data_IF_151132394761
#
_entry.id   IF_151132394761
#
_cell.length_a   1.000
_cell.length_b   1.000
_cell.length_c   1.000
_cell.angle_alpha   90.00
_cell.angle_beta   90.00
_cell.angle_gamma   90.00
#
_symmetry.space_group_name_H-M   'P 1'
#
loop_
_entity.id
_entity.type
_entity.pdbx_description
1 polymer ?
#
# COMPACT_ATOMS: atom_id res chain seq x y z
N UNK A 1 -29.31 -14.90 -35.22
CA UNK A 1 -28.17 -14.91 -34.66
C UNK A 1 -27.28 -14.69 -35.46
N UNK A 2 -26.44 -12.86 -35.38
CA UNK A 2 -25.73 -12.80 -36.76
C UNK A 2 -24.11 -12.90 -36.26
N UNK A 3 -23.27 -13.00 -36.92
CA UNK A 3 -22.00 -13.90 -37.19
C UNK A 3 -21.24 -12.51 -36.24
N UNK A 4 -20.17 -12.55 -35.46
CA UNK A 4 -19.25 -12.05 -34.37
C UNK A 4 -18.65 -11.38 -35.15
N UNK A 5 -18.07 -11.44 -36.38
CA UNK A 5 -17.66 -10.57 -37.93
C UNK A 5 -18.68 -8.95 -38.00
N UNK A 6 -19.80 -9.16 -37.72
CA UNK A 6 -20.83 -8.20 -37.77
C UNK A 6 -20.86 -7.03 -37.20
N UNK A 7 -20.53 -7.45 -35.69
CA UNK A 7 -20.41 -7.06 -34.75
C UNK A 7 -19.33 -5.67 -34.42
N UNK A 8 -18.43 -6.17 -34.93
CA UNK A 8 -16.91 -5.79 -35.09
C UNK A 8 -16.62 -4.23 -36.16
N UNK A 9 -18.01 -4.89 -37.23
CA UNK A 9 -17.95 -3.72 -38.18
C UNK A 9 -18.64 -2.45 -38.15
N UNK A 10 -19.68 -2.13 -37.20
CA UNK A 10 -20.58 -1.10 -37.10
C UNK A 10 -19.55 -0.03 -36.17
N UNK A 11 -19.61 1.01 -36.45
CA UNK A 11 -19.05 2.48 -35.62
C UNK A 11 -20.08 2.52 -35.02
N UNK A 12 -20.03 2.71 -33.50
CA UNK A 12 -20.67 2.84 -32.13
C UNK A 12 -21.25 4.42 -32.75
N UNK A 13 -22.63 5.08 -32.17
CA UNK A 13 -23.38 6.18 -32.07
C UNK A 13 -22.60 6.87 -31.30
N UNK A 14 -21.62 6.77 -30.48
CA UNK A 14 -21.10 7.72 -29.72
C UNK A 14 -19.41 8.24 -29.75
N UNK A 15 -19.26 8.30 -30.83
CA UNK A 15 -18.20 8.67 -31.45
C UNK A 15 -17.91 10.03 -32.07
N UNK A 16 -18.82 10.68 -31.98
CA UNK A 16 -19.03 12.42 -32.31
C UNK A 16 -19.19 13.28 -31.10
N UNK A 17 -18.22 13.98 -31.20
CA UNK A 17 -17.61 15.39 -30.06
C UNK A 17 -16.08 14.53 -28.96
N UNK A 18 -15.03 13.95 -29.93
CA UNK A 18 -14.29 14.25 -28.85
C UNK A 18 -13.05 15.20 -29.73
N UNK A 19 -13.10 16.69 -29.13
CA UNK A 19 -12.21 17.77 -29.81
C UNK A 19 -10.81 17.81 -28.73
N UNK A 20 -9.84 16.98 -29.65
CA UNK A 20 -8.83 16.80 -29.06
C UNK A 20 -7.85 18.07 -28.81
N UNK A 21 -8.14 19.10 -28.26
CA UNK A 21 -7.08 20.18 -28.16
C UNK A 21 -6.05 20.01 -27.50
N UNK A 22 -4.58 20.20 -28.20
CA UNK A 22 -3.97 19.98 -28.22
C UNK A 22 -2.88 18.89 -29.03
N UNK A 23 -3.46 18.61 -29.76
CA UNK A 23 -2.19 18.08 -30.85
C UNK A 23 -1.57 18.97 -31.76
N UNK A 24 -0.48 19.35 -32.02
CA UNK A 24 0.00 20.58 -32.89
C UNK A 24 -0.58 19.97 -34.46
N UNK A 25 -1.34 20.86 -34.88
CA UNK A 25 -2.41 20.50 -36.61
C UNK A 25 -1.24 19.79 -37.38
N UNK A 26 -1.57 18.91 -38.15
CA UNK A 26 -1.33 18.55 -39.05
C UNK A 26 -1.05 19.23 -40.45
N UNK A 27 -1.68 20.00 -40.38
CA UNK A 27 -2.12 21.25 -41.10
C UNK A 27 -1.02 22.54 -41.33
N UNK A 28 -0.34 22.30 -40.12
CA UNK A 28 1.43 22.83 -40.07
C UNK A 28 2.24 22.48 -40.58
N UNK A 29 2.37 21.37 -40.54
CA UNK A 29 2.96 20.00 -41.81
C UNK A 29 3.26 20.19 -43.36
N UNK A 30 1.70 20.48 -43.51
CA UNK A 30 1.37 20.37 -44.73
C UNK A 30 1.85 21.43 -45.41
N UNK A 31 1.89 22.80 -44.79
CA UNK A 31 2.60 24.03 -45.33
C UNK A 31 3.59 24.29 -45.27
N UNK A 32 4.08 23.05 -44.76
CA UNK A 32 6.00 22.97 -45.02
C UNK A 32 6.42 22.65 -45.97
N UNK A 33 5.54 22.11 -47.27
CA UNK A 33 5.94 21.49 -48.83
C UNK A 33 6.99 22.39 -49.17
N UNK A 34 7.59 21.83 -50.32
CA UNK A 34 9.08 21.91 -50.68
C UNK A 34 9.17 23.39 -51.74
N UNK A 35 8.09 23.58 -52.08
CA UNK A 35 8.14 25.36 -53.03
C UNK A 35 7.34 26.29 -52.60
N UNK A 36 7.44 27.59 -51.94
CA UNK A 36 7.16 28.25 -51.81
C UNK A 36 7.40 29.78 -50.98
N UNK A 37 8.06 30.77 -51.81
CA UNK A 37 8.71 32.05 -51.39
C UNK A 37 8.93 32.54 -49.57
N UNK A 38 10.24 32.98 -49.66
CA UNK A 38 10.12 33.43 -48.12
C UNK A 38 9.52 35.30 -48.56
N UNK A 39 8.86 35.55 -47.48
CA UNK A 39 8.40 37.21 -47.41
C UNK A 39 9.35 37.75 -46.35
N UNK A 40 10.22 38.71 -46.98
CA UNK A 40 10.94 39.34 -46.10
C UNK A 40 10.80 39.96 -44.60
N UNK A 41 11.83 40.83 -43.98
CA UNK A 41 12.27 41.17 -42.62
C UNK A 41 11.22 42.28 -41.99
N UNK A 42 10.55 41.84 -41.44
CA UNK A 42 9.90 43.22 -40.70
C UNK A 42 9.63 42.35 -39.74
N UNK A 43 10.03 43.26 -38.64
CA UNK A 43 10.52 42.64 -37.56
C UNK A 43 8.82 42.82 -36.50
N UNK A 44 8.07 41.95 -36.28
CA UNK A 44 6.95 42.08 -35.65
C UNK A 44 7.74 41.60 -33.81
N UNK A 45 7.55 42.61 -33.24
CA UNK A 45 7.76 43.47 -31.87
C UNK A 45 6.85 42.22 -31.47
N UNK A 46 6.96 41.37 -30.61
CA UNK A 46 6.33 40.06 -29.59
C UNK A 46 6.13 41.25 -28.23
N UNK A 47 4.88 41.85 -28.04
CA UNK A 47 4.39 42.44 -26.80
C UNK A 47 5.48 41.60 -25.62
N UNK A 48 6.01 42.26 -25.12
CA UNK A 48 6.66 41.79 -23.63
C UNK A 48 5.64 41.26 -23.17
N UNK A 49 5.20 40.28 -22.31
CA UNK A 49 4.10 39.93 -21.37
C UNK A 49 5.15 40.12 -19.94
N UNK A 50 5.47 41.40 -19.53
CA UNK A 50 5.21 41.86 -18.15
C UNK A 50 5.09 40.61 -17.02
N UNK A 51 6.43 40.91 -16.70
CA UNK A 51 6.68 39.83 -15.74
C UNK A 51 5.54 39.52 -14.66
N UNK A 52 5.04 37.96 -14.34
CA UNK A 52 4.11 37.44 -13.60
C UNK A 52 5.44 36.70 -12.97
N UNK A 53 5.93 36.99 -11.75
CA UNK A 53 7.09 35.90 -10.69
C UNK A 53 6.87 34.66 -11.56
N UNK A 54 7.81 34.30 -12.03
CA UNK A 54 7.99 32.38 -11.68
C UNK A 54 8.54 32.43 -10.76
N UNK A 55 7.50 31.98 -9.53
CA UNK A 55 7.78 31.43 -8.64
C UNK A 55 8.66 30.35 -8.68
N UNK A 56 9.96 29.54 -7.70
CA UNK A 56 10.95 28.95 -7.90
C UNK A 56 10.40 27.79 -8.66
N UNK A 57 10.85 27.25 -9.57
CA UNK A 57 10.31 26.11 -10.45
C UNK A 57 10.56 24.48 -9.26
N UNK A 58 9.39 23.81 -8.82
CA UNK A 58 9.83 23.14 -7.44
C UNK A 58 10.20 22.29 -8.16
N UNK A 59 11.53 21.98 -7.38
CA UNK A 59 12.28 21.05 -7.24
C UNK A 59 12.22 19.45 -7.39
N UNK A 60 12.24 19.13 -8.84
CA UNK A 60 11.61 17.54 -9.16
C UNK A 60 12.16 16.74 -8.27
N UNK A 61 11.38 15.35 -8.01
CA UNK A 61 12.24 14.43 -7.27
C UNK A 61 12.68 13.20 -8.36
N UNK A 62 13.65 12.89 -7.40
CA UNK A 62 14.82 11.81 -7.99
C UNK A 62 13.54 10.50 -7.63
N UNK A 63 14.62 9.49 -8.23
CA UNK A 63 13.97 8.30 -8.43
C UNK A 63 13.77 7.61 -6.79
N UNK A 64 14.87 7.90 -6.28
CA UNK A 64 15.11 7.36 -4.68
C UNK A 64 13.76 7.79 -3.75
N UNK A 65 13.82 9.08 -4.09
CA UNK A 65 12.83 9.87 -2.66
C UNK A 65 11.22 10.05 -3.77
N UNK A 66 11.03 9.68 -5.00
CA UNK A 66 9.62 9.73 -5.68
C UNK A 66 9.32 8.94 -6.02
N UNK A 67 9.88 7.52 -6.03
CA UNK A 67 9.46 6.02 -6.40
C UNK A 67 10.15 5.24 -5.58
N UNK A 68 11.45 4.73 -4.89
CA UNK A 68 12.04 3.61 -4.45
C UNK A 68 11.43 4.39 -2.21
N UNK A 69 11.75 5.16 -1.94
CA UNK A 69 11.01 5.65 -1.13
C UNK A 69 9.42 5.55 -0.73
N UNK A 70 8.80 6.08 -1.04
CA UNK A 70 7.54 5.82 -1.64
C UNK A 70 6.47 4.40 -1.61
N UNK A 71 7.73 3.71 -2.19
CA UNK A 71 6.88 1.86 -2.63
C UNK A 71 7.75 1.26 -1.05
N UNK A 72 8.47 1.34 -0.84
CA UNK A 72 8.82 0.69 0.21
C UNK A 72 7.98 1.09 1.55
N UNK A 73 7.65 2.37 1.89
CA UNK A 73 6.47 2.60 2.73
C UNK A 73 5.36 1.91 2.92
N UNK A 74 4.69 2.12 1.92
CA UNK A 74 3.72 1.31 1.08
C UNK A 74 3.86 -0.06 1.11
N UNK A 75 5.05 -1.02 0.80
CA UNK A 75 5.41 -2.28 0.97
C UNK A 75 5.24 -3.16 2.31
N UNK A 76 6.17 -2.22 3.27
CA UNK A 76 6.57 -2.17 4.41
C UNK A 76 5.72 -1.58 5.09
N UNK A 77 4.15 -2.26 5.24
CA UNK A 77 3.05 -1.83 5.54
C UNK A 77 3.01 -2.69 7.16
N UNK A 78 1.28 -2.85 7.74
CA UNK A 78 1.41 -3.46 9.19
C UNK A 78 1.43 -4.61 9.04
N UNK A 79 1.24 -4.93 7.90
CA UNK A 79 1.22 -6.80 7.62
C UNK A 79 2.23 -7.70 7.72
N UNK A 80 3.41 -6.87 7.76
CA UNK A 80 5.24 -7.05 8.46
C UNK A 80 5.07 -7.18 9.80
N UNK A 81 4.72 -6.28 10.84
CA UNK A 81 4.79 -6.82 12.20
C UNK A 81 3.54 -7.59 12.81
N UNK A 82 2.18 -6.94 12.17
CA UNK A 82 1.34 -7.65 13.04
C UNK A 82 0.91 -9.16 12.34
N UNK A 83 1.10 -9.57 11.15
CA UNK A 83 0.86 -10.87 10.41
C UNK A 83 2.00 -11.83 10.10
N UNK A 84 2.74 -11.50 9.87
CA UNK A 84 3.80 -12.19 9.55
C UNK A 84 4.24 -13.40 10.36
N UNK A 85 4.44 -13.10 12.34
CA UNK A 85 4.42 -14.25 13.09
C UNK A 85 3.29 -15.27 12.51
N UNK A 86 1.62 -14.84 12.30
CA UNK A 86 1.07 -15.36 12.44
C UNK A 86 1.27 -16.42 11.00
N UNK A 87 1.64 -15.74 9.75
CA UNK A 87 1.61 -16.90 8.93
C UNK A 87 2.79 -18.03 8.82
N UNK A 88 3.90 -17.32 9.70
CA UNK A 88 4.57 -18.54 10.17
C UNK A 88 4.49 -19.63 10.78
N UNK A 89 3.13 -18.93 12.39
CA UNK A 89 2.73 -20.03 12.80
C UNK A 89 1.98 -21.01 12.23
N UNK A 90 1.20 -20.65 11.23
CA UNK A 90 -0.01 -21.31 10.66
C UNK A 90 1.48 -22.46 9.06
N UNK A 91 1.94 -21.79 8.08
CA UNK A 91 2.23 -22.38 7.44
C UNK A 91 3.48 -22.64 7.42
N UNK A 92 4.64 -22.68 8.59
CA UNK A 92 5.87 -22.99 8.90
C UNK A 92 6.84 -22.04 8.10
N UNK A 93 7.62 -22.57 8.33
CA UNK A 93 9.05 -21.63 7.66
C UNK A 93 9.24 -22.41 6.11
N UNK A 94 8.96 -23.26 6.00
CA UNK A 94 9.39 -23.25 4.22
C UNK A 94 8.25 -23.39 3.62
N UNK A 95 6.96 -23.25 4.00
CA UNK A 95 5.62 -23.09 3.18
C UNK A 95 5.28 -21.60 3.18
N UNK A 96 5.59 -20.72 4.33
CA UNK A 96 5.80 -19.60 4.49
C UNK A 96 6.89 -18.82 3.56
N UNK A 97 7.62 -19.45 3.32
CA UNK A 97 8.77 -18.89 2.29
C UNK A 97 8.09 -18.93 1.03
N UNK A 98 7.51 -20.11 0.34
CA UNK A 98 7.10 -20.24 -0.95
C UNK A 98 5.75 -19.33 -0.62
N UNK A 99 4.56 -18.93 0.12
CA UNK A 99 3.60 -18.11 0.16
C UNK A 99 4.32 -16.56 -0.66
N UNK A 100 5.15 -16.23 0.50
CA UNK A 100 6.24 -15.20 0.18
C UNK A 100 7.00 -15.31 -1.53
N UNK A 101 7.23 -15.76 -2.10
CA UNK A 101 8.39 -16.30 -3.34
C UNK A 101 6.79 -16.60 -4.62
N UNK A 102 5.43 -16.84 -4.16
CA UNK A 102 4.46 -16.88 -4.73
C UNK A 102 3.67 -15.45 -4.83
N UNK A 103 3.73 -15.04 -4.05
CA UNK A 103 3.40 -13.10 -3.79
C UNK A 103 4.14 -12.07 -4.83
N UNK A 104 5.59 -12.37 -4.17
CA UNK A 104 6.55 -11.97 -5.42
C UNK A 104 6.56 -12.06 -6.83
N UNK A 105 6.38 -13.20 -6.72
CA UNK A 105 6.02 -13.55 -8.25
C UNK A 105 5.52 -12.70 -8.87
N UNK A 106 3.88 -12.65 -8.76
CA UNK A 106 2.93 -11.63 -9.03
C UNK A 106 3.51 -10.43 -9.06
N UNK A 107 3.71 -9.42 -7.65
CA UNK A 107 4.21 -8.46 -7.76
C UNK A 107 5.46 -7.90 -9.19
N UNK A 108 5.96 -8.81 -9.38
CA UNK A 108 7.28 -8.48 -10.18
C UNK A 108 6.91 -8.55 -11.81
N UNK A 109 5.92 -9.42 -12.23
CA UNK A 109 4.96 -9.59 -13.29
C UNK A 109 4.84 -8.59 -13.48
N UNK A 110 3.55 -7.86 -12.45
CA UNK A 110 3.00 -6.85 -12.35
C UNK A 110 3.85 -5.58 -12.41
N UNK A 111 4.84 -5.85 -11.71
CA UNK A 111 5.96 -4.28 -11.84
C UNK A 111 6.37 -4.46 -13.23
N UNK A 112 6.83 -5.55 -13.84
CA UNK A 112 7.14 -5.74 -15.34
C UNK A 112 6.06 -5.32 -16.07
N UNK A 113 5.67 -5.66 -16.04
CA UNK A 113 3.98 -4.49 -17.28
C UNK A 113 3.95 -3.40 -16.71
N UNK A 114 4.19 -2.56 -15.56
CA UNK A 114 4.04 -1.27 -15.58
C UNK A 114 5.30 -0.78 -16.13
N UNK A 115 6.62 -1.30 -16.01
CA UNK A 115 7.86 -0.89 -16.07
C UNK A 115 7.60 -0.85 -18.07
N UNK A 116 6.98 -1.29 -18.90
CA UNK A 116 6.85 -1.51 -19.86
C UNK A 116 5.51 -0.18 -19.77
N UNK A 117 4.91 -0.07 -19.72
CA UNK A 117 3.66 1.01 -19.65
C UNK A 117 4.51 2.51 -19.68
N UNK A 118 5.57 2.35 -18.63
CA UNK A 118 5.88 3.82 -18.45
C UNK A 118 7.41 3.73 -19.23
N UNK A 119 7.58 2.96 -19.75
CA UNK A 119 8.61 3.22 -21.34
C UNK A 119 8.08 3.37 -22.82
N UNK A 120 6.61 2.97 -22.56
CA UNK A 120 5.80 3.73 -24.00
C UNK A 120 4.85 4.84 -24.03
N UNK A 121 6.08 6.02 -24.69
CA UNK A 121 5.94 6.90 -24.95
C UNK A 121 6.01 8.01 -23.88
N UNK A 122 5.24 9.48 -24.50
CA UNK A 122 5.72 10.57 -23.33
C UNK A 122 4.73 10.75 -22.13
N UNK A 123 5.79 9.94 -20.67
CA UNK A 123 5.11 9.93 -19.94
C UNK A 123 4.98 11.53 -19.25
N UNK A 124 3.78 12.46 -19.43
CA UNK A 124 3.34 13.43 -18.97
C UNK A 124 2.75 13.19 -17.63
N UNK A 125 2.80 14.13 -16.54
CA UNK A 125 2.50 14.42 -14.97
C UNK A 125 1.13 13.80 -14.34
N UNK A 126 0.93 13.01 -14.92
CA UNK A 126 -1.05 12.71 -14.43
C UNK A 126 -0.64 11.63 -13.51
N UNK A 127 0.14 10.91 -13.37
CA UNK A 127 -0.08 9.71 -12.24
C UNK A 127 0.00 8.45 -12.65
N UNK A 128 -0.83 7.64 -11.76
CA UNK A 128 -0.82 6.20 -12.52
C UNK A 128 -1.68 5.94 -13.67
N UNK A 129 -2.98 6.57 -13.04
CA UNK A 129 -4.27 6.40 -13.47
C UNK A 129 -4.00 6.69 -15.66
N UNK A 130 -3.51 8.02 -15.35
CA UNK A 130 -2.82 8.90 -16.74
C UNK A 130 -1.97 7.65 -17.81
N UNK A 131 -0.68 7.42 -17.08
CA UNK A 131 -0.09 6.89 -17.61
C UNK A 131 -0.34 5.33 -18.17
N UNK A 132 -1.76 4.78 -17.35
CA UNK A 132 -2.67 3.41 -17.65
C UNK A 132 -3.57 3.98 -19.35
N UNK A 133 -4.35 5.02 -18.98
CA UNK A 133 -5.04 5.14 -19.50
C UNK A 133 -4.32 5.20 -21.76
N UNK A 134 -3.42 6.35 -21.16
CA UNK A 134 -2.64 6.78 -22.54
C UNK A 134 -1.98 5.24 -23.55
N UNK A 135 -1.16 4.43 -22.27
CA UNK A 135 -0.72 3.53 -22.81
C UNK A 135 -1.67 2.15 -23.33
N UNK A 136 -2.74 1.85 -22.53
CA UNK A 136 -3.85 0.69 -22.86
C UNK A 136 -4.99 1.59 -23.42
N UNK A 137 -5.55 2.64 -23.70
CA UNK A 137 -6.82 3.13 -23.84
C UNK A 137 -7.77 3.30 -23.02
N UNK A 138 -8.75 4.55 -23.08
CA UNK A 138 -9.58 5.06 -22.30
C UNK A 138 -10.12 4.19 -21.35
N UNK A 139 -10.74 2.84 -22.37
CA UNK A 139 -11.87 1.83 -21.87
C UNK A 139 -10.94 0.96 -20.64
N UNK A 140 -9.76 0.40 -21.12
CA UNK A 140 -9.04 -0.03 -19.98
C UNK A 140 -9.15 0.55 -18.83
N UNK A 141 -7.91 2.13 -18.95
CA UNK A 141 -7.61 2.90 -18.23
C UNK A 141 -9.09 3.52 -17.02
N UNK A 142 -9.91 3.36 -17.66
CA UNK A 142 -11.19 3.57 -16.96
C UNK A 142 -11.58 2.39 -16.17
N UNK A 143 -11.82 1.33 -15.89
CA UNK A 143 -11.76 0.36 -15.41
C UNK A 143 -10.71 -0.30 -14.65
N UNK A 144 -9.38 -0.47 -14.83
CA UNK A 144 -8.45 -0.29 -14.01
C UNK A 144 -8.25 1.00 -12.64
N UNK A 145 -8.55 1.83 -13.35
CA UNK A 145 -8.77 3.29 -12.36
C UNK A 145 -9.72 2.95 -11.26
N UNK A 146 -11.19 2.81 -11.55
CA UNK A 146 -11.90 2.54 -10.62
C UNK A 146 -11.71 1.34 -9.43
N UNK A 147 -11.48 0.24 -10.35
CA UNK A 147 -10.54 -0.79 -9.62
C UNK A 147 -9.45 -0.01 -8.28
N UNK A 148 -8.42 0.53 -8.82
CA UNK A 148 -7.81 0.65 -8.08
C UNK A 148 -8.20 1.98 -6.93
N UNK A 149 -8.85 2.78 -7.42
CA UNK A 149 -9.35 3.77 -6.64
C UNK A 149 -10.64 2.79 -5.01
N UNK A 150 -11.15 1.87 -5.27
CA UNK A 150 -11.74 1.07 -4.51
C UNK A 150 -10.71 -0.15 -3.79
N UNK A 151 -9.43 -0.31 -4.52
CA UNK A 151 -8.38 -1.09 -3.75
C UNK A 151 -7.86 -0.02 -2.66
N UNK A 152 -7.16 1.35 -2.82
CA UNK A 152 -6.93 2.02 -2.43
C UNK A 152 -7.68 2.14 -0.96
N UNK A 153 -9.06 2.94 -0.98
CA UNK A 153 -9.49 3.31 -0.42
C UNK A 153 -10.19 1.87 1.07
N UNK A 154 -10.34 0.45 0.28
CA UNK A 154 -10.27 -0.34 1.43
C UNK A 154 -8.75 -0.76 2.23
N UNK A 155 -7.88 -0.67 1.34
CA UNK A 155 -6.39 -0.79 2.04
C UNK A 155 -5.91 0.68 3.02
N UNK A 156 -6.69 1.69 2.85
CA UNK A 156 -6.76 2.75 4.21
C UNK A 156 -7.57 2.44 5.32
N UNK A 157 -8.77 1.66 5.15
CA UNK A 157 -9.45 0.66 6.28
C UNK A 157 -8.37 -0.21 7.03
N UNK A 158 -7.40 -1.02 5.81
CA UNK A 158 -6.99 -1.93 6.78
C UNK A 158 -6.03 -1.69 7.13
N UNK A 159 -5.04 -0.04 7.23
CA UNK A 159 -4.22 0.28 7.72
C UNK A 159 -4.61 1.07 8.90
N UNK A 160 -5.29 1.59 9.21
CA UNK A 160 -5.98 2.02 10.13
C UNK A 160 -6.82 0.97 11.20
N UNK A 161 -7.02 0.13 10.69
CA UNK A 161 -7.46 -1.15 11.50
C UNK A 161 -6.30 -1.97 12.31
N UNK A 162 -4.94 -1.72 11.29
CA UNK A 162 -3.83 -2.39 12.35
C UNK A 162 -3.51 -1.23 12.96
N UNK A 163 -3.21 -0.16 13.34
CA UNK A 163 -2.93 1.12 13.74
C UNK A 163 -3.72 0.72 14.76
N UNK A 164 -5.55 0.43 15.04
CA UNK A 164 -6.00 0.63 16.17
C UNK A 164 -5.72 -0.41 16.70
N UNK A 165 -5.67 -1.96 16.33
CA UNK A 165 -5.28 -3.29 16.65
C UNK A 165 -3.99 -2.66 17.71
N UNK A 166 -2.60 -1.78 17.65
CA UNK A 166 -1.66 -1.72 17.86
C UNK A 166 -1.66 -0.52 19.29
N UNK A 167 -2.52 0.23 19.11
CA UNK A 167 -2.29 0.69 20.09
C UNK A 167 -3.53 0.37 21.07
N UNK A 168 -4.43 -0.66 20.86
CA UNK A 168 -4.89 -1.39 21.86
C UNK A 168 -4.19 -2.02 23.01
N UNK A 169 -3.29 -3.06 21.76
CA UNK A 169 -2.13 -4.07 22.20
C UNK A 169 -1.25 -2.73 23.54
N UNK A 170 -0.85 -1.58 23.14
CA UNK A 170 -0.12 -1.06 23.96
C UNK A 170 -0.33 -0.34 25.19
N UNK A 171 -2.36 -0.15 25.16
CA UNK A 171 -3.12 -0.16 26.03
C UNK A 171 -3.20 -1.20 27.23
N UNK A 172 -3.30 -2.47 26.52
CA UNK A 172 -3.43 -3.63 27.47
C UNK A 172 -1.81 -3.68 28.19
N UNK A 173 -0.38 -3.34 27.50
CA UNK A 173 0.67 -3.64 28.21
C UNK A 173 1.09 -2.45 29.44
N UNK A 174 0.50 -1.12 29.14
CA UNK A 174 0.47 -0.23 29.97
C UNK A 174 -0.44 0.01 30.73
N UNK A 175 -1.57 -1.86 31.28
CA UNK A 175 -2.53 -1.49 31.94
C UNK A 175 -3.71 -0.52 31.93
N UNK A 176 -4.14 0.14 30.91
CA UNK A 176 -5.34 1.25 30.75
C UNK A 176 -6.29 0.47 30.56
N UNK A 177 -7.53 0.80 31.52
CA UNK A 177 -8.59 -0.69 31.09
C UNK A 177 -9.34 0.19 29.64
N UNK A 178 -9.99 -0.66 29.49
CA UNK A 178 -11.12 -0.64 28.07
C UNK A 178 -11.85 0.79 28.03
N UNK A 179 -11.86 1.54 27.18
CA UNK A 179 -12.74 3.12 26.66
C UNK A 179 -13.80 2.77 26.88
N UNK A 180 -14.34 1.18 26.25
CA UNK A 180 -15.52 1.12 26.24
C UNK A 180 -16.51 -0.02 27.17
N UNK A 181 -15.71 -0.39 27.83
CA UNK A 181 -15.96 -1.31 28.94
C UNK A 181 -16.26 -3.18 28.30
N UNK A 182 -15.80 -3.17 27.01
CA UNK A 182 -16.17 -4.56 26.46
C UNK A 182 -14.95 -5.18 26.52
N UNK A 183 -14.95 -6.19 27.01
CA UNK A 183 -13.97 -7.28 27.52
C UNK A 183 -13.25 -7.98 26.28
N UNK A 184 -14.01 -7.90 25.28
CA UNK A 184 -13.02 -8.35 23.75
C UNK A 184 -12.08 -7.14 22.98
N UNK A 185 -12.31 -5.58 23.33
CA UNK A 185 -11.77 -4.61 23.11
C UNK A 185 -11.58 -4.39 21.61
N UNK A 186 -12.65 -5.24 21.23
CA UNK A 186 -12.88 -4.54 19.41
C UNK A 186 -13.74 -3.57 19.35
N UNK A 187 -14.40 -3.04 20.12
CA UNK A 187 -15.07 -1.40 20.04
C UNK A 187 -13.43 -0.48 20.26
N UNK A 188 -13.16 -0.85 20.99
CA UNK A 188 -12.20 0.50 21.10
C UNK A 188 -11.42 0.48 19.70
N UNK A 189 -10.44 -0.78 19.17
CA UNK A 189 -9.95 -0.53 17.86
C UNK A 189 -11.03 0.29 16.94
N UNK A 190 -12.25 0.03 16.89
CA UNK A 190 -13.25 1.21 16.38
C UNK A 190 -12.99 2.64 16.28
N UNK A 191 -13.21 2.72 17.72
CA UNK A 191 -13.13 4.20 18.18
C UNK A 191 -11.41 4.92 17.76
N UNK A 192 -10.98 4.31 17.89
CA UNK A 192 -9.24 4.37 17.76
C UNK A 192 -9.22 4.89 16.20
N UNK A 193 -10.00 3.76 15.00
CA UNK A 193 -10.29 3.61 13.92
C UNK A 193 -10.63 5.05 13.36
N UNK A 194 -12.14 4.82 13.92
CA UNK A 194 -12.62 6.67 13.28
C UNK A 194 -11.95 7.83 14.17
N UNK A 195 -11.47 7.49 15.11
CA UNK A 195 -11.01 9.60 15.14
C UNK A 195 -9.39 9.07 14.53
N UNK A 196 -8.50 8.57 14.07
CA UNK A 196 -7.41 8.35 13.69
C UNK A 196 -7.87 8.33 11.48
N UNK A 197 -8.88 7.73 11.07
CA UNK A 197 -9.95 8.44 9.78
C UNK A 197 -10.05 10.05 9.46
N UNK A 198 -10.98 10.43 11.04
CA UNK A 198 -10.58 11.87 10.37
C UNK A 198 -9.76 12.52 10.66
N UNK A 199 -8.81 12.30 11.95
CA UNK A 199 -7.44 12.88 11.91
C UNK A 199 -6.72 12.89 10.57
N UNK A 200 -6.26 11.92 9.83
CA UNK A 200 -5.98 11.55 8.48
C UNK A 200 -6.64 12.27 7.54
N UNK A 201 -7.71 12.48 7.54
CA UNK A 201 -8.65 13.19 6.56
C UNK A 201 -8.31 14.94 6.55
N UNK A 202 -7.54 14.83 7.70
CA UNK A 202 -7.82 16.59 8.14
C UNK A 202 -6.48 17.00 7.76
N UNK A 203 -5.54 16.18 7.76
CA UNK A 203 -4.11 16.17 7.31
C UNK A 203 -4.26 16.10 5.60
N UNK A 204 -4.68 15.20 4.92
CA UNK A 204 -4.71 15.01 4.04
C UNK A 204 -5.54 16.29 3.14
N UNK A 205 -6.47 16.99 3.35
CA UNK A 205 -7.15 18.32 3.44
C UNK A 205 -6.33 19.80 3.29
N UNK A 206 -5.15 19.07 4.19
CA UNK A 206 -4.42 20.45 4.61
C UNK A 206 -3.31 20.55 3.16
N UNK A 207 -3.17 20.18 2.22
CA UNK A 207 -2.20 19.42 1.36
C UNK A 207 -0.79 18.48 1.51
N UNK A 208 -0.35 18.65 -0.08
CA UNK A 208 0.70 17.11 -0.29
C UNK A 208 1.83 17.32 0.19
N UNK A 209 2.37 18.66 0.41
CA UNK A 209 4.04 19.40 0.02
C UNK A 209 4.28 18.84 1.42
N UNK A 210 3.65 18.82 2.49
CA UNK A 210 4.80 18.22 3.89
C UNK A 210 4.73 16.83 3.72
N UNK A 211 3.46 16.04 2.94
CA UNK A 211 3.64 14.30 3.07
C UNK A 211 4.78 14.02 2.67
N UNK A 212 5.49 14.40 1.58
CA UNK A 212 6.65 13.77 1.03
C UNK A 212 8.11 14.04 1.73
N UNK A 213 7.84 14.90 2.48
CA UNK A 213 9.06 14.70 3.83
C UNK A 213 9.11 14.31 4.86
N UNK A 214 7.83 14.15 5.50
CA UNK A 214 7.64 13.11 6.20
C UNK A 214 8.04 12.06 6.15
N UNK A 215 7.65 11.22 4.82
CA UNK A 215 8.37 9.90 4.18
C UNK A 215 9.78 9.48 4.55
N UNK A 216 10.61 10.24 4.30
CA UNK A 216 11.90 9.79 4.36
C UNK A 216 12.00 9.69 5.85
N UNK A 217 11.59 9.80 6.81
CA UNK A 217 11.85 10.48 8.91
C UNK A 217 11.26 9.14 8.63
N UNK A 218 10.13 9.12 8.42
CA UNK A 218 9.12 7.57 8.63
C UNK A 218 9.81 6.08 8.22
N UNK A 219 10.41 6.25 7.16
CA UNK A 219 11.21 5.05 6.54
C UNK A 219 12.35 5.29 7.33
N UNK A 220 13.56 6.04 7.83
CA UNK A 220 14.37 5.86 8.99
C UNK A 220 14.09 5.31 10.06
N UNK A 221 13.32 5.66 10.45
CA UNK A 221 12.11 4.87 11.82
C UNK A 221 11.77 3.68 11.59
N UNK A 222 11.30 2.99 10.51
CA UNK A 222 11.00 1.73 10.10
C UNK A 222 11.98 1.21 9.87
N UNK A 223 12.95 1.36 9.07
CA UNK A 223 14.08 0.27 8.96
C UNK A 223 14.79 0.11 10.47
N UNK A 224 15.21 1.45 11.71
CA UNK A 224 15.55 1.04 12.46
C UNK A 224 14.88 0.49 13.42
N UNK A 225 13.70 0.54 13.33
CA UNK A 225 12.58 -0.65 13.82
C UNK A 225 12.49 -2.05 13.55
N UNK A 226 13.21 -2.41 11.74
CA UNK A 226 13.37 -3.34 11.42
C UNK A 226 14.52 -4.36 11.90
N UNK A 227 15.97 -3.22 12.23
CA UNK A 227 17.44 -3.24 12.60
C UNK A 227 17.06 -4.03 14.05
N UNK A 228 16.27 -3.56 14.94
CA UNK A 228 16.05 -3.85 16.32
C UNK A 228 15.03 -5.07 16.18
N UNK A 229 14.48 -5.78 15.70
CA UNK A 229 14.01 -7.34 15.54
C UNK A 229 15.80 -8.01 15.13
N UNK A 230 16.02 -8.20 14.12
CA UNK A 230 17.23 -8.44 13.66
C UNK A 230 18.09 -8.36 14.76
N UNK A 231 18.32 -7.96 15.35
CA UNK A 231 19.77 -7.62 16.15
C UNK A 231 19.11 -8.20 17.83
N UNK A 232 17.77 -7.86 18.33
CA UNK A 232 16.44 -8.52 19.09
C UNK A 232 16.59 -9.73 19.25
N UNK A 233 16.60 -10.97 17.77
CA UNK A 233 16.79 -12.09 17.72
C UNK A 233 18.14 -12.65 18.52
N UNK A 234 18.44 -11.74 18.16
CA UNK A 234 20.74 -12.89 18.66
C UNK A 234 20.55 -12.43 20.16
N UNK A 235 19.30 -11.90 20.80
CA UNK A 235 19.73 -11.94 22.33
C UNK A 235 17.92 -12.07 23.15
N UNK A 236 17.76 -13.57 22.90
CA UNK A 236 16.47 -13.86 23.90
C UNK A 236 16.83 -13.53 25.32
N UNK A 237 17.79 -12.86 26.24
CA UNK A 237 17.46 -12.88 27.70
C UNK A 237 17.22 -11.85 27.96
N UNK A 238 16.91 -10.85 27.01
CA UNK A 238 16.94 -9.26 27.22
C UNK A 238 15.72 -8.68 26.38
N UNK A 239 14.56 -8.27 27.46
CA UNK A 239 14.98 -7.77 28.58
C UNK A 239 14.70 -8.06 30.10
N UNK A 240 13.95 -9.15 29.76
CA UNK A 240 13.31 -10.20 31.18
C UNK A 240 13.33 -11.77 30.17
N UNK A 241 14.26 -12.70 30.24
CA UNK A 241 14.46 -14.35 29.48
C UNK A 241 12.76 -14.76 29.51
N UNK A 242 11.94 -14.59 31.31
CA UNK A 242 10.93 -15.18 31.37
C UNK A 242 9.84 -14.32 30.95
N UNK A 243 9.99 -13.72 30.26
CA UNK A 243 8.82 -12.52 29.83
C UNK A 243 8.74 -13.03 28.40
N UNK A 244 10.22 -12.80 27.65
CA UNK A 244 10.43 -13.39 26.61
C UNK A 244 10.10 -14.72 26.12
N UNK A 245 10.14 -15.48 27.22
CA UNK A 245 9.52 -16.70 27.17
C UNK A 245 8.29 -17.38 26.98
N UNK A 246 7.47 -16.88 27.97
CA UNK A 246 5.85 -16.78 28.12
C UNK A 246 4.81 -16.06 26.75
N UNK A 247 6.27 -15.24 26.34
CA UNK A 247 5.05 -14.44 24.74
C UNK A 247 5.57 -15.76 24.01
N UNK A 248 6.53 -16.78 24.13
CA UNK A 248 7.09 -17.51 23.27
C UNK A 248 7.86 -17.24 22.14
N UNK A 249 9.16 -16.74 22.73
CA UNK A 249 10.46 -15.71 21.99
C UNK A 249 11.33 -17.11 23.08
N UNK A 250 11.65 -17.76 22.31
CA UNK A 250 13.40 -18.33 23.00
C UNK A 250 14.40 -18.62 22.40
N UNK A 251 15.01 -17.65 21.51
CA UNK A 251 16.11 -17.87 21.04
C UNK A 251 15.65 -18.77 19.53
N UNK A 252 16.98 -18.98 19.02
CA UNK A 252 17.34 -19.64 17.57
C UNK A 252 17.69 -21.08 17.79
N UNK A 253 16.25 -22.10 17.09
CA UNK A 253 16.74 -23.31 17.23
C UNK A 253 15.63 -23.49 15.89
N UNK A 254 15.53 -24.92 15.87
CA UNK A 254 15.35 -25.66 14.93
C UNK A 254 13.68 -26.12 14.85
N UNK A 255 13.11 -24.99 15.16
CA UNK A 255 11.59 -24.99 15.68
C UNK A 255 10.53 -24.57 13.84
N UNK A 256 9.54 -25.09 14.36
CA UNK A 256 8.39 -24.65 13.13
C UNK A 256 8.58 -24.76 11.70
N UNK A 257 8.91 -25.81 11.38
CA UNK A 257 9.62 -26.49 10.14
C UNK A 257 8.78 -26.56 9.50
N UNK A 258 7.25 -27.42 9.99
CA UNK A 258 6.19 -27.46 8.87
C UNK A 258 5.04 -26.70 8.86
N UNK A 259 4.03 -26.97 7.90
CA UNK A 259 2.98 -26.42 8.27
C UNK A 259 2.01 -26.87 9.19
N UNK A 260 0.79 -26.27 9.87
CA UNK A 260 0.01 -26.58 11.12
C UNK A 260 -0.86 -26.21 11.10
N UNK A 261 -1.83 -26.06 9.62
CA UNK A 261 -2.63 -25.27 9.24
C UNK A 261 -3.92 -25.63 10.93
N UNK A 262 -3.77 -24.03 11.46
CA UNK A 262 -4.93 -24.05 12.44
C UNK A 262 -5.75 -23.75 12.44
N UNK A 263 -6.82 -23.54 13.54
CA UNK A 263 -8.63 -23.02 13.31
C UNK A 263 -8.24 -22.28 14.38
N UNK A 264 -8.34 -20.77 13.92
CA UNK A 264 -8.31 -19.31 15.04
C UNK A 264 -9.25 -19.63 16.19
N UNK A 265 -9.13 -19.47 17.25
CA UNK A 265 -10.68 -19.00 17.58
C UNK A 265 -11.44 -18.18 17.98
N UNK A 266 -10.76 -16.60 17.27
CA UNK A 266 -11.70 -15.77 16.71
C UNK A 266 -12.63 -16.41 15.71
N UNK A 267 -12.80 -16.94 14.43
CA UNK A 267 -13.16 -17.88 14.27
C UNK A 267 -13.22 -18.90 13.90
N UNK A 268 -14.22 -19.93 14.83
CA UNK A 268 -14.27 -21.46 15.17
C UNK A 268 -14.32 -22.14 14.08
N UNK A 269 -15.20 -21.77 12.84
CA UNK A 269 -15.81 -22.53 11.56
C UNK A 269 -14.58 -22.83 10.62
N UNK A 270 -13.63 -21.41 10.64
CA UNK A 270 -12.51 -21.16 9.76
C UNK A 270 -11.02 -21.79 10.30
N UNK A 271 -11.09 -23.61 9.59
CA UNK A 271 -9.45 -23.79 9.35
C UNK A 271 -8.85 -23.00 8.18
N UNK A 272 -7.64 -22.83 8.68
CA UNK A 272 -6.99 -21.88 7.47
C UNK A 272 -6.60 -22.76 6.40
N UNK A 273 -5.79 -22.58 5.45
CA UNK A 273 -5.30 -23.16 4.42
C UNK A 273 -4.44 -22.54 3.76
N UNK A 274 -3.47 -22.74 2.70
CA UNK A 274 -2.69 -22.38 1.53
C UNK A 274 -2.95 -20.86 1.75
N UNK A 275 -4.50 -20.96 0.45
CA UNK A 275 -5.21 -19.48 0.38
C UNK A 275 -5.65 -18.83 1.35
N UNK A 276 -5.96 -19.08 2.81
CA UNK A 276 -6.51 -18.06 3.18
C UNK A 276 -5.32 -17.60 4.12
N UNK A 277 -4.53 -17.75 3.99
CA UNK A 277 -2.90 -17.02 4.79
C UNK A 277 -2.34 -16.86 3.85
N UNK A 278 -1.89 -17.01 2.06
CA UNK A 278 -1.58 -16.24 1.43
C UNK A 278 -2.72 -14.95 1.22
N UNK A 279 -3.87 -15.01 1.42
CA UNK A 279 -4.93 -13.87 1.18
C UNK A 279 -4.85 -13.01 2.13
N UNK A 280 -4.07 -13.17 3.21
CA UNK A 280 -4.20 -12.32 4.19
C UNK A 280 -2.35 -12.04 4.32
N UNK A 281 -1.63 -12.97 3.87
CA UNK A 281 -0.40 -12.09 3.42
C UNK A 281 -0.22 -10.97 2.16
N UNK A 282 -1.19 -11.48 1.33
CA UNK A 282 -0.99 -10.58 -0.04
C UNK A 282 -1.45 -9.25 0.31
N UNK A 283 -1.99 -8.75 0.72
CA UNK A 283 -1.36 -7.04 1.29
C UNK A 283 -0.34 -6.66 1.42
N UNK A 284 0.68 -7.24 1.86
CA UNK A 284 1.92 -6.74 2.40
C UNK A 284 2.79 -6.45 1.34
N UNK A 285 2.49 -7.22 -0.29
CA UNK A 285 3.17 -6.93 -1.29
C UNK A 285 2.75 -5.81 -2.38
N UNK A 286 1.45 -5.05 -1.96
CA UNK A 286 0.80 -4.60 -3.05
C UNK A 286 1.28 -3.54 -3.41
N UNK A 287 2.25 -2.27 -2.71
CA UNK A 287 2.39 -0.59 -2.74
C UNK A 287 3.27 -0.70 -3.63
N UNK A 288 3.08 -1.85 -4.89
CA UNK A 288 3.99 -0.98 -5.64
C UNK A 288 4.14 0.24 -6.36
N UNK A 289 2.42 0.36 -6.57
CA UNK A 289 1.88 1.17 -7.60
C UNK A 289 1.78 3.03 -7.01
N UNK A 290 2.45 3.21 -5.34
CA UNK A 290 2.69 4.33 -4.51
C UNK A 290 3.89 5.72 -5.23
N UNK A 291 5.46 4.65 -5.60
CA UNK A 291 6.09 5.55 -6.50
C UNK A 291 5.52 6.06 -7.88
N UNK A 292 4.48 5.15 -8.65
CA UNK A 292 4.07 6.32 -10.28
C UNK A 292 2.51 6.82 -9.43
N UNK A 293 1.97 6.98 -8.39
CA UNK A 293 1.13 7.96 -7.75
C UNK A 293 1.98 9.45 -8.27
N UNK A 294 2.98 9.58 -7.65
CA UNK A 294 4.16 10.51 -7.54
C UNK A 294 4.96 10.89 -9.08
N UNK A 295 4.35 10.39 -10.38
CA UNK A 295 4.79 10.27 -11.66
C UNK A 295 5.01 11.89 -12.21
N UNK A 296 3.92 11.97 -11.86
CA UNK A 296 4.03 14.06 -12.19
C UNK A 296 5.20 14.94 -11.41
N UNK A 297 6.00 14.51 -10.39
CA UNK A 297 6.53 15.21 -9.75
C UNK A 297 8.26 14.89 -9.86
N UNK A 298 7.90 14.19 -10.59
CA UNK A 298 9.66 13.13 -10.90
C UNK A 298 10.11 13.83 -12.05
N UNK A 299 11.19 13.78 -11.82
CA UNK A 299 12.55 14.65 -12.73
C UNK A 299 12.60 13.90 -14.39
N UNK A 300 12.56 12.77 -14.65
CA UNK A 300 12.31 11.24 -15.34
C UNK A 300 11.65 10.49 -15.26
N UNK A 301 10.14 9.91 -15.65
CA UNK A 301 9.26 9.32 -14.89
C UNK A 301 9.36 7.96 -15.50
N UNK A 302 10.18 7.89 -16.74
CA UNK A 302 10.33 6.83 -17.73
C UNK A 302 11.39 6.02 -16.96
N UNK A 303 12.66 6.66 -16.86
CA UNK A 303 13.42 5.86 -16.10
C UNK A 303 13.81 5.89 -14.57
N UNK A 304 12.35 6.53 -13.99
CA UNK A 304 12.87 6.57 -12.40
C UNK A 304 11.66 5.42 -12.07
N UNK A 305 10.84 5.42 -12.74
CA UNK A 305 9.77 3.99 -12.16
C UNK A 305 10.15 3.08 -12.13
N UNK A 306 11.06 2.50 -13.27
CA UNK A 306 11.41 0.91 -13.40
C UNK A 306 12.44 0.37 -12.41
N UNK A 307 13.60 1.69 -11.99
CA UNK A 307 14.41 1.63 -11.20
C UNK A 307 13.98 1.45 -9.69
N UNK A 308 13.03 2.58 -9.66
CA UNK A 308 12.38 2.51 -8.33
C UNK A 308 11.46 1.14 -7.97
N UNK A 309 10.59 0.95 -8.37
CA UNK A 309 9.66 -0.01 -8.06
C UNK A 309 10.14 -1.43 -8.24
N UNK A 310 11.13 -1.80 -9.28
CA UNK A 310 12.26 -3.05 -8.97
C UNK A 310 13.43 -3.07 -7.88
N UNK A 311 13.77 -2.08 -7.49
CA UNK A 311 14.61 -1.89 -6.41
C UNK A 311 13.79 -2.32 -5.18
N UNK A 312 12.65 -1.62 -5.02
CA UNK A 312 11.79 -1.92 -3.96
C UNK A 312 11.47 -3.12 -3.56
N UNK A 313 11.25 -3.62 -4.77
CA UNK A 313 10.53 -5.22 -4.49
C UNK A 313 11.95 -6.33 -4.08
N UNK A 314 12.58 -5.89 -4.69
CA UNK A 314 14.01 -6.50 -4.57
C UNK A 314 14.57 -6.36 -3.24
N UNK A 315 14.37 -5.37 -2.77
CA UNK A 315 14.85 -5.01 -1.06
C UNK A 315 13.59 -5.57 -0.28
N UNK A 316 12.57 -5.52 -0.34
CA UNK A 316 11.33 -6.00 0.01
C UNK A 316 11.24 -7.53 0.51
N UNK A 317 11.31 -7.95 -0.82
CA UNK A 317 11.51 -8.96 -0.78
C UNK A 317 12.41 -10.14 0.33
N UNK A 318 13.73 -9.12 0.03
CA UNK A 318 14.36 -10.01 0.67
C UNK A 318 14.24 -9.94 2.66
N UNK A 319 14.25 -8.40 2.67
CA UNK A 319 13.59 -8.26 4.24
C UNK A 319 12.26 -9.00 4.75
N UNK A 320 11.54 -9.33 3.92
CA UNK A 320 10.63 -10.69 4.38
C UNK A 320 10.99 -11.80 4.59
N UNK A 321 11.42 -12.39 3.93
CA UNK A 321 12.02 -13.55 3.78
C UNK A 321 12.85 -13.79 4.74
N UNK A 322 14.23 -12.91 5.13
CA UNK A 322 14.82 -12.51 6.42
C UNK A 322 14.05 -12.42 7.65
N UNK A 323 13.10 -11.81 8.34
CA UNK A 323 12.34 -11.68 8.93
C UNK A 323 11.16 -13.12 9.19
N UNK A 324 10.70 -13.52 8.01
CA UNK A 324 10.01 -14.83 8.44
C UNK A 324 11.01 -16.15 8.87
N UNK A 325 12.13 -16.31 8.34
CA UNK A 325 13.42 -17.29 9.00
C UNK A 325 13.48 -16.85 10.13
N UNK A 326 14.19 -15.26 10.46
CA UNK A 326 13.87 -15.04 11.91
C UNK A 326 13.26 -15.33 12.94
N UNK A 327 11.98 -14.35 12.62
CA UNK A 327 10.77 -14.66 13.75
C UNK A 327 10.34 -16.70 13.45
N UNK A 328 10.00 -17.58 12.29
CA UNK A 328 10.15 -18.30 12.99
C UNK A 328 11.12 -19.65 13.35
N UNK A 329 12.58 -19.29 13.27
CA UNK A 329 13.65 -20.07 13.85
C UNK A 329 13.84 -19.69 15.79
N UNK A 330 13.45 -18.68 15.82
CA UNK A 330 13.17 -18.09 17.26
C UNK A 330 12.31 -18.41 18.34
N UNK A 331 10.97 -18.60 17.44
CA UNK A 331 9.52 -18.68 18.18
C UNK A 331 8.85 -19.94 18.37
N UNK A 332 8.01 -19.94 19.29
CA UNK A 332 7.36 -21.19 19.55
C UNK A 332 5.67 -20.61 18.72
N UNK A 333 5.01 -22.01 18.09
CA UNK A 333 3.58 -21.66 17.55
C UNK A 333 3.15 -21.19 18.73
N UNK A 334 2.69 -21.75 19.83
CA UNK A 334 1.69 -21.35 20.79
C UNK A 334 2.73 -21.73 22.54
N UNK A 335 2.13 -20.95 23.48
CA UNK A 335 2.86 -20.97 24.57
C UNK A 335 1.61 -20.70 25.43
N UNK A 336 1.49 -22.18 26.32
CA UNK A 336 0.65 -21.99 28.25
C UNK A 336 0.59 -23.43 27.93
N UNK A 337 -0.66 -23.90 29.34
CA UNK A 337 -1.24 -25.10 28.84
C UNK A 337 -2.00 -25.71 28.35
N UNK A 338 -2.65 -24.47 27.83
CA UNK A 338 -3.83 -24.68 27.16
C UNK A 338 -3.90 -25.01 25.54
N UNK A 339 -1.99 -25.10 25.17
CA UNK A 339 -1.66 -25.25 23.81
C UNK A 339 -2.86 -26.63 23.43
N UNK A 340 -3.12 -26.95 21.75
CA UNK A 340 -3.31 -27.85 21.04
C UNK A 340 -2.36 -28.21 20.30
N UNK A 341 -1.69 -29.63 20.01
CA UNK A 341 -1.08 -29.99 19.13
C UNK A 341 -1.57 -29.85 17.65
N UNK A 342 -3.07 -30.10 17.64
CA UNK A 342 -3.75 -29.56 16.30
C UNK A 342 -4.83 -28.13 16.64
N UNK A 343 -5.32 -27.41 16.58
CA UNK A 343 -6.35 -26.54 16.96
C UNK A 343 -7.33 -26.53 15.70
N UNK A 344 -8.61 -27.55 16.69
CA UNK A 344 -9.82 -27.79 15.58
C UNK A 344 -10.28 -26.60 15.77
N UNK A 345 -12.27 -26.86 15.23
CA UNK A 345 -12.92 -26.15 15.24
C UNK A 345 -13.84 -26.80 16.33
N UNK A 346 -13.86 -27.58 17.29
CA UNK A 346 -13.90 -27.76 18.41
C UNK A 346 -13.11 -27.47 19.82
N UNK A 347 -12.34 -27.47 19.72
CA UNK A 347 -11.28 -26.76 20.30
C UNK A 347 -11.53 -25.73 20.46
N UNK A 348 -11.70 -25.01 19.19
CA UNK A 348 -11.66 -23.44 19.52
C UNK A 348 -12.92 -22.71 19.93
N UNK A 349 -13.89 -23.40 19.71
CA UNK A 349 -15.44 -23.24 20.64
C UNK A 349 -15.52 -22.95 21.96
N UNK A 350 -14.51 -24.02 22.30
CA UNK A 350 -14.54 -24.74 23.45
C UNK A 350 -13.61 -23.87 24.39
N UNK A 351 -12.53 -23.35 24.17
CA UNK A 351 -11.54 -22.28 24.45
C UNK A 351 -12.10 -20.90 24.51
N UNK A 352 -12.46 -20.46 23.62
CA UNK A 352 -13.35 -19.00 23.68
C UNK A 352 -14.23 -19.20 25.12
N UNK A 353 -15.00 -20.09 24.64
CA UNK A 353 -16.33 -20.32 25.89
C UNK A 353 -16.05 -20.90 27.43
N UNK A 354 -14.63 -20.85 27.92
CA UNK A 354 -14.17 -21.15 28.80
C UNK A 354 -13.03 -20.46 29.52
N UNK A 355 -12.80 -19.42 28.90
CA UNK A 355 -11.59 -18.20 28.55
C UNK A 355 -10.29 -18.92 28.72
N UNK A 356 -10.23 -20.47 27.89
CA UNK A 356 -8.59 -21.31 28.47
C UNK A 356 -8.02 -20.74 26.77
N UNK A 357 -7.74 -19.68 26.52
CA UNK A 357 -6.97 -18.97 25.37
C UNK A 357 -5.80 -19.30 25.64
N UNK A 358 -4.75 -19.67 24.70
CA UNK A 358 -3.49 -19.71 24.86
C UNK A 358 -2.77 -18.23 24.94
N UNK A 359 -1.82 -18.16 25.72
CA UNK A 359 -1.23 -16.54 26.54
C UNK A 359 -0.41 -16.38 25.42
N UNK A 360 0.53 -17.12 24.06
CA UNK A 360 1.36 -16.44 23.16
C UNK A 360 1.52 -17.55 22.74
N UNK A 361 3.01 -17.29 21.25
CA UNK A 361 3.03 -17.82 20.72
C UNK A 361 2.55 -16.92 19.10
N UNK A 362 3.65 -17.91 18.12
CA UNK A 362 3.52 -17.13 16.68
C UNK A 362 1.51 -17.23 16.02
N UNK A 363 0.84 -17.72 16.75
CA UNK A 363 -0.40 -17.85 16.72
C UNK A 363 -1.23 -17.11 17.51
N UNK A 364 -1.10 -16.43 17.96
CA UNK A 364 -2.02 -16.29 19.51
C UNK A 364 -0.88 -14.57 19.79
N UNK A 365 -0.21 -14.56 19.19
CA UNK A 365 0.84 -13.31 19.55
C UNK A 365 0.74 -12.34 18.35
N UNK A 366 -0.75 -11.61 17.89
CA UNK A 366 -0.28 -10.92 16.91
C UNK A 366 1.22 -10.30 16.90
N UNK A 367 1.41 -9.33 17.66
CA UNK A 367 2.71 -8.59 18.01
C UNK A 367 3.51 -8.99 18.15
N UNK A 368 3.96 -10.19 18.36
CA UNK A 368 5.20 -10.96 19.04
C UNK A 368 6.55 -10.51 18.39
N UNK A 369 6.75 -9.97 17.21
CA UNK A 369 8.08 -9.02 16.76
C UNK A 369 8.17 -8.16 18.12
N UNK A 370 7.27 -7.40 18.67
CA UNK A 370 7.97 -6.65 19.46
C UNK A 370 9.16 -7.55 21.15
N UNK A 371 8.20 -8.66 21.06
CA UNK A 371 9.06 -9.68 22.28
C UNK A 371 10.80 -9.59 21.44
N UNK A 372 10.57 -10.17 20.00
CA UNK A 372 12.05 -10.55 19.44
C UNK A 372 12.74 -9.55 19.15
N UNK A 373 12.06 -8.05 19.32
CA UNK A 373 13.33 -7.00 19.27
C UNK A 373 13.70 -6.61 20.57
N UNK A 374 14.92 -5.88 19.99
CA UNK A 374 15.89 -5.65 21.57
C UNK A 374 15.24 -4.52 22.35
N UNK A 375 14.13 -3.49 21.61
CA UNK A 375 13.66 -2.58 22.43
C UNK A 375 11.57 -2.67 21.98
N UNK A 376 10.90 -3.24 22.58
CA UNK A 376 9.82 -3.47 22.30
C UNK A 376 9.36 -1.96 22.13
N UNK A 377 9.56 -0.77 22.48
CA UNK A 377 8.93 0.60 22.09
C UNK A 377 9.18 0.84 20.30
N UNK A 378 10.51 0.47 20.08
CA UNK A 378 10.69 1.01 18.98
C UNK A 378 9.70 -0.17 17.80
N UNK A 379 9.34 -1.22 17.80
CA UNK A 379 8.62 -2.09 17.05
C UNK A 379 7.37 -1.00 17.00
N UNK A 380 6.74 -0.80 18.20
CA UNK A 380 5.46 0.06 18.58
C UNK A 380 5.48 1.46 16.97
N UNK A 381 6.80 2.30 17.53
CA UNK A 381 7.03 3.46 16.68
C UNK A 381 7.32 3.09 15.04
N UNK A 382 7.71 1.67 14.65
CA UNK A 382 7.70 0.93 13.70
C UNK A 382 6.75 0.94 12.97
N UNK A 383 5.64 0.20 13.61
CA UNK A 383 4.00 -0.04 13.40
C UNK A 383 3.47 1.32 13.08
N UNK A 384 3.51 1.85 13.94
CA UNK A 384 2.84 3.70 13.57
C UNK A 384 3.23 4.12 12.55
N UNK A 385 4.28 4.53 12.10
CA UNK A 385 5.39 4.95 11.10
C UNK A 385 5.10 4.60 10.11
N UNK A 386 5.12 2.84 10.00
CA UNK A 386 4.85 1.78 9.06
C UNK A 386 3.13 2.50 8.53
N UNK A 387 2.04 2.01 9.51
CA UNK A 387 0.03 2.22 8.93
C UNK A 387 -0.15 3.59 8.45
N UNK A 388 0.08 4.83 9.50
CA UNK A 388 0.02 6.05 8.93
C UNK A 388 1.06 6.44 7.99
N UNK A 389 1.59 6.13 7.69
CA UNK A 389 2.19 6.68 6.03
C UNK A 389 1.56 6.33 5.23
N UNK A 390 1.33 4.87 5.01
CA UNK A 390 0.81 3.50 4.21
C UNK A 390 -0.64 4.38 4.12
N UNK A 391 -1.64 4.92 5.25
CA UNK A 391 -3.07 5.00 5.16
C UNK A 391 -3.31 6.44 4.78
N UNK A 392 -1.97 7.16 4.84
CA UNK A 392 -1.96 8.35 4.18
C UNK A 392 -1.98 8.52 2.69
N UNK A 393 -1.00 7.58 2.53
CA UNK A 393 -0.43 7.73 1.18
C UNK A 393 -1.79 6.67 0.15
N UNK A 394 -2.24 6.19 0.61
CA UNK A 394 -3.69 5.68 0.04
C UNK A 394 -4.64 6.42 0.15
N UNK A 395 -4.84 7.31 1.17
CA UNK A 395 -5.70 8.18 1.16
C UNK A 395 -5.77 9.57 0.81
N UNK A 396 -4.67 9.85 0.02
CA UNK A 396 -4.10 10.72 -0.71
C UNK A 396 -4.27 10.41 -2.35
N UNK A 397 -3.40 8.92 -2.67
CA UNK A 397 -3.92 8.50 -3.68
C UNK A 397 -5.34 8.08 -4.30
N UNK A 398 -6.04 7.67 -3.44
CA UNK A 398 -7.38 7.20 -4.18
C UNK A 398 -7.91 8.40 -4.97
N UNK A 399 -8.17 9.25 -3.98
CA UNK A 399 -9.16 10.80 -4.22
C UNK A 399 -8.67 11.01 -5.53
N UNK A 400 -7.49 11.36 -5.61
CA UNK A 400 -6.52 11.90 -7.00
C UNK A 400 -6.70 10.88 -8.25
N UNK A 401 -7.25 9.52 -8.46
CA UNK A 401 -7.27 8.07 -9.20
C UNK A 401 -8.95 8.56 -9.62
N UNK A 402 -9.39 9.00 -9.00
CA UNK A 402 -11.18 8.79 -8.72
C UNK A 402 -11.19 10.13 -10.04
N UNK A 403 -10.67 11.47 -9.65
CA UNK A 403 -11.01 12.65 -9.95
C UNK A 403 -10.06 12.76 -11.45
N UNK A 404 -9.43 11.81 -11.63
CA UNK A 404 -8.75 11.98 -13.00
C UNK A 404 -9.65 10.68 -13.81
N UNK A 405 -10.47 9.99 -13.70
CA UNK A 405 -11.41 8.93 -14.27
C UNK A 405 -12.61 9.75 -14.41
N UNK A 406 -13.02 10.64 -13.57
CA UNK A 406 -13.87 11.84 -13.40
C UNK A 406 -13.49 12.92 -14.39
N UNK A 407 -12.64 13.26 -14.49
CA UNK A 407 -11.92 13.85 -15.71
C UNK A 407 -12.11 14.05 -17.22
N UNK A 408 -12.26 12.67 -17.29
CA UNK A 408 -12.09 12.15 -18.52
C UNK A 408 -13.51 11.55 -19.49
N UNK A 409 -14.50 11.72 -18.74
CA UNK A 409 -16.21 11.42 -18.80
C UNK A 409 -16.56 10.00 -19.46
N UNK A 410 -15.47 9.01 -18.92
CA UNK A 410 -15.97 7.50 -19.73
C UNK A 410 -17.46 7.03 -19.02
N UNK A 411 -17.63 7.41 -18.03
CA UNK A 411 -19.34 6.78 -18.28
C UNK A 411 -20.61 7.93 -18.30
N UNK A 412 -21.56 7.26 -19.17
CA UNK A 412 -22.71 7.98 -18.95
C UNK A 412 -23.33 8.47 -18.33
N UNK A 413 -23.16 8.22 -16.72
CA UNK A 413 -23.64 8.37 -15.61
C UNK A 413 -23.21 10.08 -15.02
N UNK A 414 -24.03 11.13 -15.45
CA UNK A 414 -23.63 12.57 -15.26
C UNK A 414 -23.39 12.75 -13.37
N UNK A 415 -23.65 11.67 -12.94
CA UNK A 415 -23.43 11.97 -11.62
C UNK A 415 -21.87 11.48 -11.20
N UNK A 416 -20.57 11.09 -12.26
CA UNK A 416 -19.88 10.78 -11.72
C UNK A 416 -19.10 11.69 -12.04
N UNK A 417 -19.35 13.25 -12.74
CA UNK A 417 -18.70 14.12 -13.33
C UNK A 417 -18.98 14.71 -11.71
N UNK A 418 -19.54 14.38 -10.91
CA UNK A 418 -18.95 15.32 -9.39
C UNK A 418 -18.32 15.36 -8.73
N UNK A 419 -17.39 13.84 -8.83
CA UNK A 419 -16.09 14.03 -8.59
C UNK A 419 -15.20 14.92 -9.53
N UNK A 420 -14.67 15.19 -10.77
CA UNK A 420 -14.36 15.57 -11.51
C UNK A 420 -13.58 17.46 -10.60
N UNK A 421 -14.56 17.92 -9.99
CA UNK A 421 -14.56 19.07 -9.28
C UNK A 421 -13.09 18.93 -8.58
N UNK A 422 -11.73 19.61 -8.34
CA UNK A 422 -11.50 20.21 -7.46
C UNK A 422 -11.33 21.45 -7.35
N UNK A 423 -10.97 21.83 -5.88
CA UNK A 423 -10.87 23.32 -5.30
C UNK A 423 -9.36 23.50 -4.93
N UNK A 424 -9.26 24.69 -4.75
CA UNK A 424 -8.24 25.50 -4.82
C UNK A 424 -6.80 25.79 -6.11
N UNK A 425 -5.73 26.28 -5.73
CA UNK A 425 -4.59 26.03 -6.51
C UNK A 425 -4.26 25.02 -6.83
N UNK A 426 -4.38 23.85 -6.06
CA UNK A 426 -3.67 22.39 -6.37
C UNK A 426 -4.97 21.74 -6.84
N UNK A 427 -5.88 22.53 -7.43
CA UNK A 427 -6.96 21.36 -7.90
C UNK A 427 -7.35 20.10 -6.91
N UNK A 428 -7.62 20.35 -5.61
CA UNK A 428 -7.62 19.10 -4.50
C UNK A 428 -8.71 18.35 -4.65
N UNK A 429 -8.88 17.36 -4.87
CA UNK A 429 -10.14 16.75 -4.76
C UNK A 429 -11.32 16.34 -3.18
N UNK A 430 -11.85 17.14 -2.83
CA UNK A 430 -12.24 17.58 -1.40
C UNK A 430 -13.93 16.51 -1.53
N UNK A 431 -14.29 16.32 -2.57
CA UNK A 431 -15.58 15.33 -2.79
C UNK A 431 -14.94 13.61 -3.12
N UNK A 432 -14.25 13.80 -3.48
CA UNK A 432 -13.74 12.36 -3.13
C UNK A 432 -12.46 11.85 -2.17
N UNK A 433 -12.24 12.85 -1.28
CA UNK A 433 -11.52 12.54 -0.18
C UNK A 433 -12.84 12.44 0.89
N UNK A 434 -14.13 12.61 0.68
CA UNK A 434 -15.03 12.36 1.35
C UNK A 434 -15.86 10.55 0.76
N UNK A 435 -15.79 10.42 -0.42
CA UNK A 435 -15.95 9.54 -0.34
C UNK A 435 -15.15 8.19 0.10
N UNK A 436 -13.86 8.59 -0.28
CA UNK A 436 -12.45 7.67 -0.11
C UNK A 436 -12.95 7.38 1.93
#
# INVERSE_FOLDING_TARGET
>A
MKSVEQVLSEPSPATVNYRVDRRSTLQQLIDSGPNGHSPDNRSLKTPRSNGVHSGPAATKLNWKTGVLVPCLLNIWGVIMFLRLGWVVGQAGIWLGTVIIIFANVVTTVTALSMCAICTNGEVKGGGVYFLISRALGPVFGGCIGILFFVAQAVATSLYIVGFGESIVDLMIELGVDAFTGDPTRINDIRVIGISTSVVLLLVALNGIGWYAKCQVGLLIVLVIAMISVFVGAFLPDMPNEEENMAAGFVGFGWRNQGSNFQTDPTLPEVTQNFFTVFAVFFPAVTGIMAGANLSGDLDDPSRSLPKGTLTAIAVTFVSYIALLWFVGLTCYDCVGPYCPEIATPEWAKTAEANGTLPQGGLLYNKLIMKNVSFWAPLVYIGVFAATLSSALASLVGAPRILQSVAHDKLFPWSCFNYFAKGVGAGNEPYRAYFLT
#
